data_IF_010641436645
#
_entry.id   IF_010641436645
#
_cell.length_a   1.000
_cell.length_b   1.000
_cell.length_c   1.000
_cell.angle_alpha   90.00
_cell.angle_beta   90.00
_cell.angle_gamma   90.00
#
_symmetry.space_group_name_H-M   'P 1'
#
loop_
_entity.id
_entity.type
_entity.pdbx_description
1 polymer ?
#
# COMPACT_ATOMS: atom_id res chain seq x y z
N UNK A 1 1.49 -4.72 30.06
CA UNK A 1 2.35 -5.61 30.00
C UNK A 1 3.86 -5.85 29.33
N UNK A 2 4.87 -5.68 29.62
CA UNK A 2 6.21 -6.07 28.88
C UNK A 2 6.04 -7.56 28.70
N UNK A 3 5.66 -7.75 27.31
CA UNK A 3 6.04 -8.92 26.63
C UNK A 3 7.12 -9.07 25.89
N UNK A 4 7.85 -10.38 27.15
CA UNK A 4 8.90 -10.47 26.90
C UNK A 4 9.57 -10.84 25.24
N UNK A 5 10.46 -10.27 24.59
CA UNK A 5 10.77 -10.90 23.09
C UNK A 5 11.63 -11.85 23.02
N UNK A 6 10.92 -13.02 22.75
CA UNK A 6 11.54 -14.19 22.30
C UNK A 6 12.65 -13.89 21.50
N UNK A 7 13.72 -14.76 21.67
CA UNK A 7 15.05 -14.48 21.15
C UNK A 7 15.83 -16.01 20.62
N UNK A 8 15.72 -16.59 19.01
CA UNK A 8 15.61 -18.20 18.84
C UNK A 8 16.59 -17.94 17.83
N UNK A 9 17.16 -19.08 18.04
CA UNK A 9 18.68 -19.54 17.41
C UNK A 9 18.42 -20.15 16.08
N UNK A 10 17.51 -20.96 15.72
CA UNK A 10 16.86 -21.47 14.73
C UNK A 10 15.05 -21.28 14.66
N UNK A 11 14.28 -22.00 13.78
CA UNK A 11 13.42 -22.78 13.77
C UNK A 11 13.02 -23.28 15.24
N UNK A 12 11.59 -22.56 15.78
CA UNK A 12 11.20 -22.84 17.07
C UNK A 12 10.31 -24.26 17.28
N UNK A 13 10.62 -25.28 18.24
CA UNK A 13 10.32 -26.45 18.45
C UNK A 13 9.19 -26.22 19.58
N UNK A 14 7.71 -26.75 19.16
CA UNK A 14 6.54 -26.47 19.30
C UNK A 14 6.05 -26.31 21.23
N UNK A 15 7.03 -25.76 21.54
CA UNK A 15 6.82 -25.60 23.08
C UNK A 15 6.09 -24.42 23.38
N UNK A 16 5.74 -24.62 24.47
CA UNK A 16 4.31 -23.44 25.05
C UNK A 16 4.52 -22.11 24.90
N UNK A 17 5.64 -21.47 24.30
CA UNK A 17 5.71 -20.15 24.05
C UNK A 17 5.32 -19.95 22.41
N UNK A 18 6.11 -20.63 21.91
CA UNK A 18 5.54 -21.17 20.41
C UNK A 18 4.21 -20.64 20.20
N UNK A 19 3.17 -21.35 20.59
CA UNK A 19 1.93 -21.84 21.20
C UNK A 19 1.29 -20.00 22.07
N UNK A 20 1.85 -19.47 22.54
CA UNK A 20 1.73 -18.04 23.24
C UNK A 20 1.47 -17.01 21.68
N UNK A 21 2.66 -16.86 21.43
CA UNK A 21 3.01 -15.62 20.90
C UNK A 21 2.08 -15.97 18.82
N UNK A 22 1.66 -16.99 18.76
CA UNK A 22 0.51 -17.42 18.19
C UNK A 22 -0.84 -18.24 18.20
N UNK A 23 -0.99 -17.84 19.81
CA UNK A 23 -2.34 -18.43 20.05
C UNK A 23 -3.39 -17.64 19.37
N UNK A 24 -3.22 -16.92 18.15
CA UNK A 24 -4.18 -15.90 17.52
C UNK A 24 -4.21 -16.67 16.30
N UNK A 25 -3.26 -17.65 15.63
CA UNK A 25 -3.12 -18.10 14.45
C UNK A 25 -4.04 -19.47 14.31
N UNK A 26 -4.95 -19.48 13.35
CA UNK A 26 -5.89 -20.61 13.06
C UNK A 26 -5.81 -21.23 11.28
N UNK A 27 -4.83 -20.70 10.74
CA UNK A 27 -4.77 -20.83 9.64
C UNK A 27 -3.96 -22.37 9.55
N UNK A 28 -4.12 -23.23 8.49
CA UNK A 28 -3.97 -24.38 8.00
C UNK A 28 -2.33 -25.11 8.01
N UNK A 29 -1.23 -23.92 8.01
CA UNK A 29 -0.15 -24.35 8.18
C UNK A 29 0.46 -24.36 9.05
N UNK A 30 0.36 -25.65 9.53
CA UNK A 30 1.43 -26.20 10.98
C UNK A 30 2.36 -25.98 11.45
N UNK A 31 3.32 -25.51 10.61
CA UNK A 31 4.55 -25.21 10.19
C UNK A 31 5.36 -24.03 10.73
N UNK A 32 3.92 -23.04 10.30
CA UNK A 32 4.31 -21.97 10.15
C UNK A 32 4.75 -20.59 11.47
N UNK A 33 4.31 -20.84 12.54
CA UNK A 33 4.70 -20.51 14.01
C UNK A 33 6.07 -21.01 14.16
N UNK A 34 6.73 -22.42 14.31
CA UNK A 34 7.72 -22.64 14.05
C UNK A 34 9.04 -21.98 13.68
N UNK A 35 8.00 -21.87 12.32
CA UNK A 35 9.07 -21.48 11.37
C UNK A 35 9.30 -20.12 10.92
N UNK A 36 8.53 -18.93 11.57
CA UNK A 36 8.09 -17.44 12.11
C UNK A 36 9.80 -17.27 12.28
N UNK A 37 10.84 -16.56 12.14
CA UNK A 37 12.05 -15.86 12.34
C UNK A 37 11.45 -14.32 13.21
N UNK A 38 10.80 -13.68 12.53
CA UNK A 38 10.34 -12.68 13.34
C UNK A 38 8.78 -12.45 12.98
N UNK A 39 8.26 -11.71 14.18
CA UNK A 39 7.00 -10.83 14.38
C UNK A 39 7.02 -9.38 15.25
N UNK A 40 6.44 -8.57 14.86
CA UNK A 40 6.20 -7.19 15.36
C UNK A 40 5.11 -6.79 15.63
N UNK A 41 5.20 -5.81 16.78
CA UNK A 41 3.75 -4.68 15.93
C UNK A 41 3.79 -3.90 14.93
N UNK A 42 3.33 -3.58 14.06
CA UNK A 42 3.33 -2.74 12.85
C UNK A 42 1.92 -1.77 13.10
N UNK A 43 1.56 -0.45 12.08
CA UNK A 43 0.56 0.04 11.79
C UNK A 43 0.43 0.88 12.92
N UNK A 44 -1.01 1.47 14.00
CA UNK A 44 -1.02 2.36 15.12
C UNK A 44 0.65 2.31 16.05
N UNK A 45 0.27 1.15 16.45
CA UNK A 45 1.07 0.62 17.41
C UNK A 45 2.80 0.97 17.23
N UNK A 46 3.15 0.31 16.16
CA UNK A 46 4.36 1.06 15.77
C UNK A 46 4.91 2.54 15.62
N UNK A 47 3.75 3.23 15.36
CA UNK A 47 3.86 4.18 15.00
C UNK A 47 4.24 5.17 16.27
N UNK A 48 2.98 4.80 17.33
CA UNK A 48 3.30 5.69 18.35
C UNK A 48 1.36 6.65 18.36
N UNK A 49 1.23 5.74 17.12
CA UNK A 49 -0.38 6.78 16.65
C UNK A 49 -1.73 5.79 17.39
N UNK A 50 -1.07 5.08 18.07
CA UNK A 50 -2.77 3.55 18.70
C UNK A 50 -3.29 4.55 19.96
N UNK A 51 -4.45 4.54 19.65
CA UNK A 51 -6.16 4.73 20.48
C UNK A 51 -6.13 3.85 21.16
N UNK A 52 -7.00 3.83 22.62
CA UNK A 52 -7.32 2.46 23.27
C UNK A 52 -8.04 1.68 22.58
N UNK A 53 -8.66 2.42 21.27
CA UNK A 53 -9.65 0.89 20.74
C UNK A 53 -9.14 0.93 19.13
N UNK A 54 -7.55 1.02 19.32
CA UNK A 54 -6.76 0.70 17.63
C UNK A 54 -7.50 -0.84 17.91
N UNK A 55 -7.21 -1.33 17.04
CA UNK A 55 -6.55 -2.66 16.11
C UNK A 55 -5.10 -3.07 15.91
N UNK A 56 -4.93 -4.06 16.86
CA UNK A 56 -3.58 -4.74 16.68
C UNK A 56 -3.16 -5.44 15.75
N UNK A 57 -2.47 -4.74 14.74
CA UNK A 57 -1.33 -5.53 13.61
C UNK A 57 -0.18 -5.55 13.92
N UNK A 58 -0.26 -6.85 13.57
CA UNK A 58 1.08 -7.71 13.74
C UNK A 58 1.84 -8.03 11.87
N UNK A 59 3.14 -7.86 11.88
CA UNK A 59 4.11 -7.93 10.66
C UNK A 59 4.88 -9.02 10.88
N UNK A 60 5.07 -10.16 10.30
CA UNK A 60 6.20 -11.54 10.51
C UNK A 60 6.63 -11.71 9.31
N UNK A 61 8.20 -12.58 9.37
CA UNK A 61 8.70 -13.12 8.06
C UNK A 61 9.04 -14.72 8.93
N UNK A 62 8.96 -15.16 8.17
CA UNK A 62 9.10 -16.72 7.88
C UNK A 62 9.88 -17.66 6.72
N UNK A 63 11.07 -18.09 7.26
CA UNK A 63 11.07 -18.99 6.20
C UNK A 63 10.82 -20.39 6.00
N UNK A 64 9.71 -20.79 5.14
CA UNK A 64 9.40 -21.99 4.85
C UNK A 64 10.00 -23.04 4.77
N UNK A 65 9.14 -24.37 5.10
CA UNK A 65 10.17 -25.94 5.36
C UNK A 65 10.81 -25.96 3.55
N UNK A 66 11.90 -26.83 3.85
CA UNK A 66 12.91 -27.39 2.58
C UNK A 66 11.91 -27.35 1.55
N UNK A 67 11.11 -28.00 1.09
CA UNK A 67 10.01 -29.22 0.27
C UNK A 67 9.16 -27.52 0.07
N UNK A 68 8.77 -26.80 0.88
CA UNK A 68 8.48 -25.10 0.26
C UNK A 68 8.93 -23.78 -0.87
N UNK A 69 10.47 -24.44 0.01
CA UNK A 69 11.52 -23.02 -0.31
C UNK A 69 12.20 -23.88 -1.60
N UNK A 70 12.36 -25.39 -1.75
CA UNK A 70 13.16 -25.65 -2.87
C UNK A 70 12.23 -26.73 -4.11
N UNK A 71 10.83 -26.93 -3.17
CA UNK A 71 10.44 -28.16 -4.27
C UNK A 71 9.12 -27.15 -5.00
N UNK A 72 8.29 -27.80 -6.10
CA UNK A 72 7.79 -27.46 -7.26
C UNK A 72 6.33 -27.33 -6.36
N UNK A 73 5.70 -28.19 -5.69
CA UNK A 73 4.48 -29.17 -5.01
C UNK A 73 3.96 -27.84 -4.16
N UNK A 74 4.75 -27.38 -3.32
CA UNK A 74 4.41 -26.53 -2.30
C UNK A 74 4.72 -24.71 -2.94
N UNK A 75 4.13 -24.07 -2.61
CA UNK A 75 4.42 -23.11 -2.61
C UNK A 75 3.85 -21.71 -1.03
N UNK A 76 4.96 -21.15 -0.71
CA UNK A 76 4.49 -19.92 0.39
C UNK A 76 4.49 -18.56 -0.03
N UNK A 77 3.41 -17.56 -0.01
CA UNK A 77 4.32 -16.56 -0.28
C UNK A 77 3.89 -15.35 0.69
N UNK A 78 2.71 -15.53 1.32
CA UNK A 78 1.91 -15.12 2.83
C UNK A 78 1.34 -16.30 3.46
N UNK A 79 0.96 -15.74 4.58
CA UNK A 79 0.11 -16.04 5.48
C UNK A 79 -1.06 -15.05 6.08
N UNK A 80 -2.35 -14.73 5.95
CA UNK A 80 -3.04 -13.93 6.65
C UNK A 80 -3.89 -13.87 7.77
N UNK A 81 -4.00 -13.61 9.07
CA UNK A 81 -5.66 -13.61 9.55
C UNK A 81 -6.00 -11.89 9.60
N UNK A 82 -7.46 -11.52 9.48
CA UNK A 82 -7.95 -10.95 9.78
C UNK A 82 -8.71 -11.39 10.77
N UNK A 83 -9.46 -10.22 11.48
CA UNK A 83 -10.64 -10.22 12.87
C UNK A 83 -10.22 -8.98 13.81
N UNK A 84 -10.07 -10.07 14.90
CA UNK A 84 -9.63 -8.76 15.83
C UNK A 84 -8.30 -8.17 16.56
N UNK A 85 -7.08 -9.49 15.65
CA UNK A 85 -6.48 -9.12 15.22
C UNK A 85 -6.15 -9.18 13.59
N UNK A 86 -5.31 -8.17 13.22
CA UNK A 86 -4.90 -8.17 11.65
C UNK A 86 -2.85 -8.84 11.49
N UNK A 87 -3.25 -9.87 10.89
CA UNK A 87 -1.79 -10.34 11.23
C UNK A 87 -1.22 -10.68 9.48
N UNK A 88 -0.21 -10.29 8.97
CA UNK A 88 0.83 -11.00 7.83
C UNK A 88 1.71 -11.11 8.10
N UNK A 89 2.15 -12.95 7.94
CA UNK A 89 3.79 -13.11 7.81
C UNK A 89 3.82 -13.77 6.50
N UNK A 90 5.10 -12.89 6.03
CA UNK A 90 5.89 -13.16 4.68
C UNK A 90 6.67 -14.34 4.50
N UNK A 91 6.80 -15.02 2.89
CA UNK A 91 7.85 -15.57 2.97
C UNK A 91 9.31 -14.80 2.75
N UNK A 92 10.42 -14.94 3.20
CA UNK A 92 11.42 -14.63 3.45
C UNK A 92 12.17 -13.92 1.95
N UNK A 93 11.36 -14.23 1.00
CA UNK A 93 11.91 -13.70 -0.18
C UNK A 93 10.95 -12.75 -0.65
N UNK A 94 10.11 -13.07 -0.92
CA UNK A 94 8.53 -12.09 -0.96
C UNK A 94 8.80 -10.94 -0.06
N UNK A 95 9.39 -11.10 1.24
CA UNK A 95 9.85 -9.37 2.01
C UNK A 95 10.42 -9.02 1.49
N UNK A 96 11.64 -9.39 1.64
CA UNK A 96 13.18 -8.99 0.76
C UNK A 96 13.44 -8.08 -0.35
N UNK A 97 12.33 -8.93 -1.33
CA UNK A 97 12.26 -8.17 -2.99
C UNK A 97 11.31 -6.88 -2.86
N UNK A 98 10.25 -6.93 -1.49
CA UNK A 98 9.59 -5.79 -1.45
C UNK A 98 10.46 -4.84 -0.87
N UNK A 99 11.18 -5.46 0.29
CA UNK A 99 12.02 -4.31 1.17
C UNK A 99 12.94 -3.52 0.01
N UNK A 100 13.42 -4.46 -0.53
CA UNK A 100 13.96 -3.60 -1.80
C UNK A 100 13.60 -2.74 -2.75
N UNK A 101 12.28 -2.72 -2.68
CA UNK A 101 11.91 -2.06 -3.47
C UNK A 101 11.39 -0.68 -2.69
N UNK A 102 11.85 -0.43 -1.39
CA UNK A 102 10.94 0.55 -0.54
C UNK A 102 9.87 0.39 -0.06
N UNK A 103 9.26 -0.66 -0.27
CA UNK A 103 7.48 -0.43 -0.18
C UNK A 103 7.63 0.05 1.18
N UNK A 104 6.60 0.71 1.77
CA UNK A 104 6.36 1.61 2.72
C UNK A 104 6.19 0.75 3.60
N UNK A 105 5.32 -0.38 3.59
CA UNK A 105 4.66 -1.17 4.62
C UNK A 105 5.27 -2.63 5.06
N UNK A 106 7.07 -2.52 4.30
CA UNK A 106 7.74 -3.55 4.55
C UNK A 106 8.55 -2.93 5.03
N UNK A 107 9.50 -1.62 4.41
CA UNK A 107 10.79 -1.36 4.72
C UNK A 107 10.49 -1.52 6.53
N UNK A 108 9.48 -0.28 6.54
CA UNK A 108 9.40 0.11 8.10
C UNK A 108 9.77 -1.60 8.97
N UNK A 109 8.92 -2.09 8.40
CA UNK A 109 9.38 -3.97 9.20
C UNK A 109 11.30 -3.40 9.69
N UNK A 110 11.53 -3.90 8.99
CA UNK A 110 13.26 -4.05 9.26
C UNK A 110 13.16 -3.00 10.22
N UNK A 111 13.22 -1.98 9.92
CA UNK A 111 13.36 -0.28 10.98
C UNK A 111 12.66 -0.09 12.17
N UNK A 112 11.86 -1.37 12.72
CA UNK A 112 10.87 -1.69 13.58
C UNK A 112 11.71 -1.20 14.50
N UNK A 113 11.09 -0.76 15.87
CA UNK A 113 11.16 -0.80 17.43
C UNK A 113 11.06 -1.77 18.23
N UNK A 114 12.24 -2.08 18.83
CA UNK A 114 12.44 -3.10 19.47
C UNK A 114 11.78 -3.13 20.79
N UNK A 115 10.78 -2.40 21.21
CA UNK A 115 9.66 -2.41 22.04
C UNK A 115 8.42 -3.27 21.22
N UNK A 116 8.43 -3.33 19.91
CA UNK A 116 7.24 -3.20 19.34
C UNK A 116 7.63 -4.93 18.86
N UNK A 117 8.75 -5.21 18.95
CA UNK A 117 8.91 -7.27 18.59
C UNK A 117 8.75 -7.43 19.57
N UNK A 118 8.04 -9.03 19.07
CA UNK A 118 7.36 -10.03 19.73
C UNK A 118 8.43 -11.65 19.88
N UNK A 119 8.78 -11.73 18.42
CA UNK A 119 9.68 -12.38 18.04
C UNK A 119 10.74 -12.04 17.10
N UNK A 120 11.64 -12.35 17.48
CA UNK A 120 13.06 -12.35 16.72
C UNK A 120 13.99 -13.67 16.50
N UNK A 121 14.90 -13.85 15.86
CA UNK A 121 15.87 -14.94 15.71
C UNK A 121 17.56 -14.35 14.90
N UNK A 122 17.79 -15.14 15.56
CA UNK A 122 19.56 -14.29 15.10
C UNK A 122 19.54 -14.23 13.59
N UNK A 123 18.48 -15.36 12.96
CA UNK A 123 18.48 -15.49 11.54
C UNK A 123 17.93 -13.85 10.58
N UNK A 124 17.01 -13.13 11.54
CA UNK A 124 16.61 -12.35 11.56
C UNK A 124 17.35 -11.18 11.91
N UNK A 125 18.02 -11.03 12.85
CA UNK A 125 18.84 -9.76 13.22
C UNK A 125 19.65 -9.84 12.32
N UNK A 126 20.90 -11.04 11.39
CA UNK A 126 21.67 -10.72 10.41
C UNK A 126 21.15 -10.17 9.64
N UNK A 127 19.71 -10.29 9.09
CA UNK A 127 18.93 -9.08 7.72
C UNK A 127 18.92 -7.83 8.49
N UNK A 128 18.63 -7.97 9.50
CA UNK A 128 18.20 -6.40 10.24
C UNK A 128 19.81 -5.62 10.46
N UNK A 129 20.52 -6.32 10.85
CA UNK A 129 22.19 -5.76 10.51
C UNK A 129 22.19 -5.10 9.48
N UNK A 130 21.79 -5.28 8.20
CA UNK A 130 22.10 -5.19 6.92
C UNK A 130 21.09 -4.13 6.44
N UNK A 131 20.32 -4.00 7.02
CA UNK A 131 18.82 -3.08 6.91
C UNK A 131 19.12 -1.79 5.60
N UNK A 132 20.69 -1.43 6.32
CA UNK A 132 21.06 -0.28 5.12
C UNK A 132 21.04 -0.39 3.49
N UNK A 133 21.18 -1.69 3.15
CA UNK A 133 21.19 -2.02 2.25
C UNK A 133 20.02 -1.98 1.30
N UNK A 134 18.87 -2.09 2.10
CA UNK A 134 17.40 -1.95 1.27
C UNK A 134 17.37 -0.54 1.05
N UNK A 135 18.19 0.47 1.38
CA UNK A 135 17.72 2.04 1.23
C UNK A 135 18.08 2.11 -0.32
N UNK A 136 17.01 3.13 -0.95
CA UNK A 136 17.41 3.79 -1.96
C UNK A 136 16.88 4.81 -2.76
N UNK A 137 17.19 5.50 -3.45
CA UNK A 137 15.81 7.01 -3.85
C UNK A 137 14.65 6.04 -4.55
N UNK A 138 14.72 4.49 -4.42
CA UNK A 138 13.39 4.29 -4.63
C UNK A 138 12.33 4.74 -3.83
N UNK A 139 12.86 5.14 -2.53
CA UNK A 139 11.97 5.62 -1.78
C UNK A 139 10.61 6.98 -1.78
N UNK A 140 11.42 7.72 -3.00
CA UNK A 140 10.83 8.60 -3.56
C UNK A 140 9.42 8.39 -4.04
N UNK A 141 9.49 7.26 -5.25
CA UNK A 141 8.37 7.05 -6.11
C UNK A 141 7.50 6.20 -5.13
N UNK A 142 8.14 5.41 -4.25
CA UNK A 142 6.90 4.36 -4.08
C UNK A 142 6.41 4.82 -2.59
N UNK A 143 6.68 5.89 -1.67
CA UNK A 143 6.09 6.73 -0.46
C UNK A 143 5.26 8.08 -0.80
N UNK A 144 5.39 8.43 -2.12
CA UNK A 144 5.15 9.63 -2.52
C UNK A 144 3.95 8.76 -3.23
N UNK A 145 3.87 7.65 -4.11
CA UNK A 145 2.75 6.99 -4.99
C UNK A 145 1.56 6.72 -4.10
N UNK A 146 2.54 5.87 -2.86
CA UNK A 146 0.81 5.72 -1.68
C UNK A 146 0.21 6.83 -0.94
N UNK A 147 1.10 7.94 -0.57
CA UNK A 147 0.82 9.12 -0.28
C UNK A 147 -0.20 9.87 -1.10
N UNK A 148 -0.02 9.62 -2.68
CA UNK A 148 -0.83 10.18 -3.30
C UNK A 148 -2.17 9.05 -3.58
N UNK A 149 -1.96 7.99 -3.36
CA UNK A 149 -3.20 6.92 -3.35
C UNK A 149 -4.16 7.67 -2.10
N UNK A 150 -3.64 8.22 -1.31
CA UNK A 150 -4.42 8.55 0.02
C UNK A 150 -5.10 9.83 -0.42
N UNK A 151 -4.10 10.75 -0.87
CA UNK A 151 -5.10 11.81 -1.40
C UNK A 151 -6.25 11.94 -2.16
N UNK A 152 -5.95 10.75 -3.26
CA UNK A 152 -6.89 10.21 -3.95
C UNK A 152 -8.29 10.11 -3.41
N UNK A 153 -8.05 9.30 -2.24
CA UNK A 153 -9.15 8.38 -1.68
C UNK A 153 -9.40 9.58 -1.26
N UNK A 154 -9.30 10.45 -0.23
CA UNK A 154 -9.96 11.71 0.35
C UNK A 154 -10.44 12.71 -0.64
N UNK A 155 -9.62 13.05 -1.78
CA UNK A 155 -10.15 13.73 -2.72
C UNK A 155 -11.87 12.81 -3.27
N UNK A 156 -11.71 11.70 -3.44
CA UNK A 156 -12.88 10.62 -3.54
C UNK A 156 -14.09 10.66 -2.60
N UNK A 157 -13.89 10.42 -1.49
CA UNK A 157 -14.64 10.58 -0.02
C UNK A 157 -15.18 11.85 -0.33
N UNK A 158 -14.67 12.84 0.03
CA UNK A 158 -14.91 14.50 0.24
C UNK A 158 -16.01 14.37 -0.77
N UNK A 159 -15.64 14.32 -2.07
CA UNK A 159 -16.80 14.84 -3.17
C UNK A 159 -17.66 14.01 -2.75
N UNK A 160 -17.89 12.29 -2.77
CA UNK A 160 -19.26 11.56 -2.19
C UNK A 160 -20.03 12.54 -0.76
N UNK A 161 -18.93 12.69 0.42
CA UNK A 161 -19.82 13.59 1.22
C UNK A 161 -20.54 15.08 0.97
N UNK A 162 -19.78 15.67 -0.24
CA UNK A 162 -20.32 17.03 -0.80
C UNK A 162 -21.84 16.68 -1.51
N UNK A 163 -21.71 15.51 -2.62
CA UNK A 163 -22.46 15.81 -3.55
C UNK A 163 -22.22 13.83 -4.28
N UNK A 164 -23.08 13.37 -3.27
CA UNK A 164 -22.94 11.98 -3.18
C UNK A 164 -24.11 11.83 -4.44
N UNK A 165 -23.56 10.19 -5.30
CA UNK A 165 -24.13 9.88 -6.65
C UNK A 165 -25.85 9.73 -5.78
N UNK A 166 -26.91 10.66 -6.25
CA UNK A 166 -28.14 9.89 -6.20
C UNK A 166 -29.43 9.09 -6.69
N UNK A 167 -28.64 8.26 -7.27
CA UNK A 167 -29.38 7.39 -8.39
C UNK A 167 -28.44 6.63 -9.20
N UNK A 168 -28.71 5.25 -9.29
CA UNK A 168 -28.52 4.36 -10.39
C UNK A 168 -27.84 4.85 -11.91
N UNK A 169 -26.66 5.28 -11.77
CA UNK A 169 -26.73 5.18 -13.77
C UNK A 169 -27.58 4.71 -14.39
N UNK A 170 -28.05 5.11 -15.43
CA UNK A 170 -29.10 4.51 -16.68
C UNK A 170 -28.42 5.19 -17.91
N UNK A 171 -28.54 4.02 -18.43
CA UNK A 171 -27.47 4.25 -20.33
C UNK A 171 -28.11 5.97 -20.81
N UNK A 172 -29.41 5.75 -20.07
CA UNK A 172 -30.59 7.01 -21.44
C UNK A 172 -29.60 8.38 -20.67
N UNK A 173 -29.49 8.17 -19.42
CA UNK A 173 -28.82 9.68 -18.52
C UNK A 173 -27.61 10.13 -19.45
N UNK A 174 -27.28 9.21 -20.51
CA UNK A 174 -25.89 9.51 -21.16
C UNK A 174 -26.52 9.53 -22.75
N UNK A 175 -27.82 9.44 -23.13
CA UNK A 175 -27.71 9.25 -24.62
C UNK A 175 -27.46 8.33 -25.25
N UNK A 176 -27.26 7.01 -24.00
CA UNK A 176 -27.26 5.84 -25.33
C UNK A 176 -28.56 5.29 -25.38
N UNK A 177 -28.51 4.49 -26.08
CA UNK A 177 -29.52 3.26 -26.14
C UNK A 177 -29.23 2.13 -25.52
N UNK A 178 -30.70 1.47 -24.69
CA UNK A 178 -30.33 0.89 -23.80
C UNK A 178 -29.68 -0.56 -23.99
N UNK A 179 -29.13 -1.05 -25.96
CA UNK A 179 -28.32 -2.35 -26.19
C UNK A 179 -26.74 -1.64 -25.79
N UNK A 180 -25.76 -2.33 -25.79
CA UNK A 180 -24.40 -1.84 -25.88
C UNK A 180 -24.19 -0.95 -27.58
N UNK A 181 -23.68 0.09 -27.56
CA UNK A 181 -23.45 0.52 -28.84
C UNK A 181 -21.94 -0.03 -29.65
N UNK A 182 -21.52 -0.89 -28.89
CA UNK A 182 -20.81 -1.41 -29.57
C UNK A 182 -20.57 -2.92 -28.72
N UNK A 183 -19.36 -3.89 -29.22
CA UNK A 183 -19.60 -5.11 -29.05
C UNK A 183 -18.55 -5.29 -27.91
N UNK A 184 -18.31 -5.84 -26.82
CA UNK A 184 -17.20 -5.76 -25.65
C UNK A 184 -15.95 -5.90 -26.30
N UNK A 185 -15.24 -6.56 -26.93
CA UNK A 185 -14.16 -6.70 -27.74
C UNK A 185 -14.05 -5.60 -28.53
N UNK A 186 -14.85 -4.96 -29.28
CA UNK A 186 -14.57 -4.07 -29.80
C UNK A 186 -14.32 -2.61 -29.12
N UNK A 187 -15.10 -2.37 -28.07
CA UNK A 187 -15.17 -1.53 -26.92
C UNK A 187 -13.66 -1.45 -26.13
N UNK A 188 -13.37 -2.87 -26.04
CA UNK A 188 -12.17 -3.56 -25.17
C UNK A 188 -11.01 -2.68 -25.70
N UNK A 189 -11.00 -3.07 -27.53
CA UNK A 189 -9.82 -2.72 -28.06
C UNK A 189 -9.56 -1.01 -28.17
N UNK A 190 -10.84 -0.85 -28.21
CA UNK A 190 -10.67 0.87 -28.52
C UNK A 190 -10.32 1.57 -26.89
N UNK A 191 -10.47 0.80 -25.86
CA UNK A 191 -10.08 1.40 -24.42
C UNK A 191 -8.91 0.96 -24.29
N UNK A 192 -7.99 0.29 -24.74
CA UNK A 192 -6.62 -0.31 -24.87
C UNK A 192 -5.82 0.71 -25.29
N UNK A 193 -6.18 1.29 -26.45
CA UNK A 193 -5.67 2.08 -27.46
C UNK A 193 -5.84 4.01 -26.53
N UNK A 194 -6.76 4.12 -26.75
CA UNK A 194 -7.09 5.37 -25.82
C UNK A 194 -6.14 5.38 -24.55
N UNK A 195 -5.85 4.52 -23.56
CA UNK A 195 -5.44 4.38 -22.73
C UNK A 195 -3.86 4.51 -23.20
N UNK A 196 -3.20 3.70 -24.18
CA UNK A 196 -1.81 3.96 -24.70
C UNK A 196 -1.69 5.86 -25.16
N UNK A 197 -2.70 6.48 -25.42
CA UNK A 197 -2.89 7.69 -25.49
C UNK A 197 -2.83 8.71 -24.38
N UNK A 198 -3.06 7.96 -23.23
CA UNK A 198 -3.74 8.19 -22.23
C UNK A 198 -1.80 8.57 -21.31
N UNK A 199 -1.81 7.61 -21.59
CA UNK A 199 -0.21 7.53 -21.17
C UNK A 199 0.95 7.77 -21.54
N UNK A 200 1.06 8.49 -23.31
CA UNK A 200 1.93 8.97 -23.38
C UNK A 200 1.55 10.85 -23.43
N UNK A 201 0.63 11.04 -22.92
CA UNK A 201 0.55 12.53 -22.73
C UNK A 201 0.35 12.63 -21.25
N UNK A 202 0.10 11.48 -20.68
CA UNK A 202 0.48 11.64 -19.20
C UNK A 202 1.77 11.98 -18.86
N UNK A 203 2.77 11.73 -19.48
CA UNK A 203 4.39 11.67 -19.45
C UNK A 203 4.59 13.21 -19.28
N UNK A 204 3.87 14.09 -19.81
CA UNK A 204 4.00 15.39 -19.92
C UNK A 204 3.79 17.01 -19.05
N UNK A 205 3.41 15.89 -17.69
CA UNK A 205 3.02 16.75 -16.57
C UNK A 205 1.12 16.83 -16.63
N UNK A 206 0.83 15.93 -17.36
CA UNK A 206 -0.66 16.32 -17.80
C UNK A 206 -1.29 15.30 -16.77
N UNK A 207 -2.49 16.13 -15.62
CA UNK A 207 -3.24 15.63 -14.80
C UNK A 207 -4.77 15.06 -15.48
N UNK A 208 -5.12 13.69 -14.85
CA UNK A 208 -6.47 12.78 -15.07
C UNK A 208 -7.31 13.98 -15.54
N UNK A 209 -7.54 14.55 -14.95
CA UNK A 209 -8.84 15.87 -14.69
C UNK A 209 -9.07 16.61 -16.42
N UNK A 210 -7.16 17.06 -16.18
CA UNK A 210 -7.29 17.81 -18.06
C UNK A 210 -6.92 16.63 -19.54
N UNK A 211 -7.13 15.55 -19.01
CA UNK A 211 -7.11 14.31 -19.39
C UNK A 211 -8.59 13.95 -20.46
N UNK A 212 -9.50 14.04 -18.87
CA UNK A 212 -10.72 14.17 -19.28
C UNK A 212 -11.42 14.85 -20.11
N UNK A 213 -10.61 16.29 -19.80
CA UNK A 213 -11.29 17.49 -20.77
C UNK A 213 -11.20 16.89 -22.42
N UNK A 214 -9.76 16.03 -23.03
CA UNK A 214 -10.09 15.81 -24.14
C UNK A 214 -9.83 14.39 -24.44
N UNK A 215 -11.13 13.88 -23.49
CA UNK A 215 -11.75 12.32 -24.04
C UNK A 215 -12.28 12.03 -25.33
N UNK A 216 -13.12 13.30 -26.18
CA UNK A 216 -13.52 13.54 -27.59
C UNK A 216 -12.35 13.36 -28.28
N UNK A 217 -11.19 14.14 -28.38
CA UNK A 217 -10.07 14.02 -29.09
C UNK A 217 -9.72 12.70 -29.15
N UNK A 218 -9.01 12.09 -27.61
CA UNK A 218 -8.21 11.53 -27.49
C UNK A 218 -9.43 9.68 -28.62
N UNK A 219 -10.68 9.47 -28.35
CA UNK A 219 -11.36 8.61 -28.58
C UNK A 219 -11.35 9.47 -30.48
N UNK A 220 -11.54 10.22 -30.88
CA UNK A 220 -11.51 10.47 -32.33
C UNK A 220 -9.46 10.17 -32.73
N UNK A 221 -8.94 10.29 -31.98
CA UNK A 221 -7.54 10.28 -32.67
C UNK A 221 -7.34 8.88 -32.77
N UNK A 222 -8.26 7.66 -31.70
CA UNK A 222 -8.67 6.05 -31.60
C UNK A 222 -9.16 5.93 -32.60
N UNK A 223 -10.59 6.46 -33.35
CA UNK A 223 -11.06 6.34 -34.09
C UNK A 223 -10.80 6.51 -35.82
N UNK A 224 -9.55 7.04 -35.78
CA UNK A 224 -9.40 7.27 -37.39
C UNK A 224 -8.37 5.85 -37.15
N UNK A 225 -7.58 5.67 -36.28
CA UNK A 225 -6.28 4.83 -36.33
C UNK A 225 -7.44 3.20 -36.66
N UNK A 226 -8.53 3.15 -36.45
CA UNK A 226 -8.67 1.77 -36.33
C UNK A 226 -10.09 2.44 -37.31
N UNK A 227 -10.24 2.65 -38.54
CA UNK A 227 -11.51 3.24 -39.00
C UNK A 227 -12.56 2.67 -38.55
N UNK A 228 -13.02 3.31 -37.40
CA UNK A 228 -14.41 3.68 -37.22
C UNK A 228 -14.72 4.86 -37.56
N UNK A 229 -16.04 4.77 -38.34
CA UNK A 229 -16.88 5.79 -38.52
C UNK A 229 -17.14 6.85 -37.39
N UNK A 230 -17.32 7.82 -38.21
CA UNK A 230 -17.44 10.00 -37.29
C UNK A 230 -18.74 9.69 -36.25
N UNK A 231 -19.88 8.92 -36.58
CA UNK A 231 -20.96 8.54 -35.81
C UNK A 231 -20.64 7.91 -34.40
N UNK A 232 -19.63 6.85 -34.43
CA UNK A 232 -19.55 6.55 -33.20
C UNK A 232 -18.62 6.97 -32.20
N UNK A 233 -17.56 7.92 -32.62
CA UNK A 233 -16.97 9.06 -31.82
C UNK A 233 -17.77 9.37 -30.44
N UNK A 234 -18.85 10.13 -30.73
CA UNK A 234 -19.83 10.52 -29.83
C UNK A 234 -20.71 9.68 -29.01
N UNK A 235 -21.00 8.34 -29.13
CA UNK A 235 -21.59 7.08 -28.94
C UNK A 235 -20.13 6.35 -27.67
N UNK A 236 -19.05 6.37 -28.36
CA UNK A 236 -18.17 5.87 -27.13
C UNK A 236 -17.81 6.81 -26.36
N UNK A 237 -17.64 8.44 -26.16
CA UNK A 237 -17.44 9.05 -25.16
C UNK A 237 -18.80 8.91 -24.44
N UNK A 238 -19.98 8.92 -24.72
CA UNK A 238 -20.65 8.54 -23.56
C UNK A 238 -20.45 7.13 -23.68
N UNK A 239 -20.27 6.42 -23.95
CA UNK A 239 -20.31 4.89 -23.12
C UNK A 239 -18.82 4.93 -22.05
N UNK A 240 -17.83 5.64 -22.53
CA UNK A 240 -16.95 5.85 -21.43
C UNK A 240 -17.24 6.81 -20.36
N UNK A 241 -17.71 7.41 -20.48
CA UNK A 241 -18.65 8.64 -19.25
C UNK A 241 -20.23 7.53 -18.50
N UNK A 242 -20.45 7.15 -19.48
CA UNK A 242 -21.61 6.23 -18.38
C UNK A 242 -20.62 4.95 -18.11
N UNK A 243 -19.98 4.16 -18.27
CA UNK A 243 -19.09 3.44 -17.68
C UNK A 243 -18.11 3.63 -16.67
N UNK A 244 -17.45 4.96 -16.33
CA UNK A 244 -16.87 6.01 -15.31
C UNK A 244 -17.86 5.81 -14.03
N UNK A 245 -19.02 6.44 -14.67
CA UNK A 245 -20.69 7.10 -13.77
C UNK A 245 -20.82 5.57 -12.93
N UNK A 246 -20.85 4.76 -13.43
CA UNK A 246 -21.14 2.92 -13.11
C UNK A 246 -20.03 2.76 -12.15
N UNK A 247 -19.26 3.08 -12.30
CA UNK A 247 -17.41 2.21 -11.71
C UNK A 247 -17.82 3.42 -9.93
N UNK A 248 -18.16 4.57 -10.66
CA UNK A 248 -18.34 5.69 -9.45
C UNK A 248 -19.74 5.52 -8.55
N UNK A 249 -20.63 4.84 -9.23
CA UNK A 249 -21.60 4.26 -8.32
C UNK A 249 -21.34 2.98 -7.23
N UNK A 250 -20.61 2.03 -7.57
CA UNK A 250 -20.36 0.64 -7.54
C UNK A 250 -19.40 1.37 -6.45
N UNK A 251 -18.24 1.91 -6.40
CA UNK A 251 -17.67 2.11 -5.41
C UNK A 251 -18.30 3.32 -4.06
N UNK A 252 -18.68 3.69 -4.55
CA UNK A 252 -19.25 4.73 -3.43
C UNK A 252 -20.57 4.12 -2.82
N UNK A 253 -21.35 2.87 -2.94
CA UNK A 253 -22.53 2.24 -2.59
C UNK A 253 -21.49 0.97 -1.75
N UNK A 254 -20.26 0.50 -2.20
CA UNK A 254 -19.47 -0.23 -1.35
C UNK A 254 -18.74 0.38 -0.49
N UNK A 255 -18.48 1.32 -0.38
CA UNK A 255 -17.70 2.51 0.81
C UNK A 255 -18.62 3.20 1.86
N UNK A 256 -20.12 3.00 1.12
CA UNK A 256 -21.48 3.74 2.27
C UNK A 256 -21.69 2.54 3.22
N UNK A 257 -21.41 0.85 2.27
CA UNK A 257 -21.83 -0.20 2.92
C UNK A 257 -20.96 -0.14 4.54
N UNK A 258 -19.74 -1.01 3.98
CA UNK A 258 -18.42 -1.05 4.29
C UNK A 258 -17.64 -0.16 5.77
N UNK A 259 -18.41 1.59 5.54
CA UNK A 259 -17.95 2.20 6.42
C UNK A 259 -17.66 2.12 7.71
N UNK A 260 -17.15 2.29 8.51
CA UNK A 260 -16.89 2.36 9.56
C UNK A 260 -17.53 3.51 10.43
N UNK A 261 -18.00 3.25 11.64
CA UNK A 261 -18.83 4.59 12.34
C UNK A 261 -18.08 5.66 12.52
N UNK A 262 -17.17 5.74 13.58
CA UNK A 262 -16.23 6.24 14.19
C UNK A 262 -15.61 7.33 12.68
N UNK A 263 -15.22 6.37 12.07
CA UNK A 263 -14.54 6.92 10.85
C UNK A 263 -15.62 8.03 10.12
N UNK A 264 -16.71 7.49 9.81
CA UNK A 264 -18.19 8.29 9.20
C UNK A 264 -18.18 9.64 10.00
N UNK A 265 -18.25 9.36 11.51
CA UNK A 265 -18.44 10.81 12.02
C UNK A 265 -17.03 11.78 11.90
N UNK A 266 -16.05 11.15 11.97
CA UNK A 266 -14.89 11.99 11.98
C UNK A 266 -15.06 12.72 9.89
N UNK A 267 -15.49 12.34 9.19
CA UNK A 267 -16.02 12.67 7.84
C UNK A 267 -16.79 13.78 8.10
N UNK A 268 -17.80 13.40 9.10
CA UNK A 268 -18.91 14.28 8.76
C UNK A 268 -19.05 15.57 9.64
N UNK A 269 -17.97 15.32 10.68
CA UNK A 269 -17.84 16.68 11.10
C UNK A 269 -16.32 17.71 10.53
N UNK A 270 -15.88 17.19 9.97
CA UNK A 270 -14.82 17.78 9.13
C UNK A 270 -14.70 17.77 7.96
N UNK A 271 -15.39 17.11 7.15
CA UNK A 271 -15.85 17.42 5.43
C UNK A 271 -14.90 16.41 4.63
N UNK A 272 -13.78 15.74 5.26
CA UNK A 272 -12.60 14.94 4.70
C UNK A 272 -12.31 13.52 5.38
N UNK A 273 -12.08 12.55 4.92
CA UNK A 273 -11.46 11.41 5.59
C UNK A 273 -9.98 12.08 6.44
N UNK A 274 -10.05 12.40 7.55
CA UNK A 274 -8.76 12.45 8.54
C UNK A 274 -7.94 11.60 8.57
N UNK A 275 -8.25 10.07 8.71
CA UNK A 275 -7.26 9.21 9.08
C UNK A 275 -6.48 9.18 7.84
N UNK A 276 -7.19 9.19 6.29
CA UNK A 276 -6.36 9.17 5.17
C UNK A 276 -5.31 10.56 5.38
N UNK A 277 -5.57 11.41 5.77
CA UNK A 277 -4.93 12.67 5.87
C UNK A 277 -3.68 12.15 6.73
N UNK A 278 -3.94 12.25 8.01
CA UNK A 278 -2.70 11.45 8.70
C UNK A 278 -1.70 10.51 8.05
N UNK A 279 -2.25 9.44 7.58
CA UNK A 279 -1.94 8.59 6.35
C UNK A 279 -0.80 9.24 5.63
N UNK A 280 -1.22 10.36 4.80
CA UNK A 280 -0.35 11.14 3.78
C UNK A 280 0.75 12.39 4.29
N UNK A 281 0.52 12.56 5.61
CA UNK A 281 1.62 13.24 6.37
C UNK A 281 2.51 12.70 6.45
N UNK A 282 2.38 11.58 7.32
CA UNK A 282 3.33 10.38 7.83
C UNK A 282 4.21 10.11 6.46
N UNK A 283 3.51 9.72 5.65
CA UNK A 283 3.91 9.42 4.37
C UNK A 283 4.88 10.17 3.91
N UNK A 284 4.51 11.32 3.69
CA UNK A 284 5.46 12.54 2.95
C UNK A 284 6.89 12.27 3.75
N UNK A 285 6.17 12.63 4.90
CA UNK A 285 7.57 12.89 6.19
C UNK A 285 8.39 11.79 5.99
N UNK A 286 8.30 10.43 5.82
CA UNK A 286 9.15 9.38 6.04
C UNK A 286 9.77 9.59 4.47
N UNK A 287 9.51 10.02 3.59
CA UNK A 287 9.83 10.11 2.25
C UNK A 287 10.98 11.07 2.62
N UNK A 288 11.01 12.18 3.24
CA UNK A 288 11.78 13.03 3.35
C UNK A 288 13.07 12.88 4.13
N UNK A 289 12.88 12.25 5.40
CA UNK A 289 13.71 11.34 5.86
C UNK A 289 14.54 10.70 5.77
N UNK A 290 13.53 9.59 4.71
CA UNK A 290 14.82 8.50 4.11
C UNK A 290 15.45 9.33 3.69
N UNK A 291 15.07 9.92 2.29
CA UNK A 291 15.97 10.35 1.12
C UNK A 291 16.93 11.43 1.70
N UNK A 292 16.59 12.59 2.48
CA UNK A 292 17.55 13.14 3.17
C UNK A 292 18.40 12.95 3.91
N UNK A 293 18.17 11.60 4.96
CA UNK A 293 18.91 11.29 6.02
C UNK A 293 19.46 10.12 6.72
N UNK A 294 18.52 9.28 5.41
CA UNK A 294 19.23 7.67 5.27
C UNK A 294 18.19 7.00 6.31
N UNK A 295 17.57 7.48 7.17
CA UNK A 295 17.09 7.16 8.20
C UNK A 295 15.46 6.77 8.26
N UNK A 296 14.93 5.53 8.39
CA UNK A 296 13.29 5.07 8.38
C UNK A 296 12.69 4.96 10.01
N UNK A 297 11.91 6.28 9.95
CA UNK A 297 11.38 6.85 11.67
C UNK A 297 10.28 5.86 11.30
N UNK A 298 10.20 4.73 11.96
CA UNK A 298 8.83 3.95 12.39
C UNK A 298 7.95 4.59 13.69
N UNK A 299 8.74 4.41 14.72
CA UNK A 299 8.32 5.42 15.61
C UNK A 299 8.14 7.07 15.29
N UNK A 300 6.93 7.27 15.09
CA UNK A 300 6.74 9.09 14.90
C UNK A 300 7.34 9.74 15.92
N UNK A 301 8.32 10.76 15.51
CA UNK A 301 8.46 11.81 16.93
C UNK A 301 7.46 12.69 16.72
N UNK A 302 6.65 12.56 15.97
CA UNK A 302 5.58 13.53 15.84
C UNK A 302 4.02 13.16 15.88
N UNK A 303 4.09 11.65 16.50
CA UNK A 303 2.99 11.03 16.87
C UNK A 303 1.82 11.94 17.42
N UNK A 304 2.01 12.89 18.27
CA UNK A 304 0.79 14.08 18.23
C UNK A 304 0.21 14.69 17.69
N UNK A 305 0.91 15.24 16.74
CA UNK A 305 0.87 16.22 15.66
C UNK A 305 -0.29 15.47 14.61
N UNK A 306 0.50 13.86 14.19
CA UNK A 306 -0.64 12.98 13.59
C UNK A 306 -2.14 12.66 14.03
N UNK A 307 -1.87 12.63 15.43
CA UNK A 307 -3.28 12.11 15.98
C UNK A 307 -4.20 13.50 15.92
N UNK A 308 -3.50 14.49 16.38
CA UNK A 308 -4.22 16.38 15.77
C UNK A 308 -4.90 16.34 14.50
N UNK A 309 -4.01 16.08 13.67
CA UNK A 309 -4.34 15.93 12.35
C UNK A 309 -5.69 14.68 11.95
N UNK A 310 -5.39 13.81 12.50
CA UNK A 310 -6.45 12.29 12.78
C UNK A 310 -7.84 12.97 13.35
N UNK A 311 -7.47 14.37 14.21
CA UNK A 311 -9.19 14.45 14.99
C UNK A 311 -9.24 16.10 13.79
N UNK A 312 -8.89 16.13 12.85
CA UNK A 312 -9.34 16.90 12.12
C UNK A 312 -8.74 18.69 12.42
N UNK A 313 -7.32 18.41 13.04
CA UNK A 313 -6.44 20.00 13.23
C UNK A 313 -6.44 20.35 12.54
N UNK A 314 -6.52 19.96 11.20
CA UNK A 314 -6.31 20.69 9.73
C UNK A 314 -7.49 20.57 8.89
N UNK A 315 -7.79 22.17 8.27
CA UNK A 315 -8.42 21.93 7.22
C UNK A 315 -8.20 21.43 6.46
N UNK A 316 -9.54 20.83 5.61
CA UNK A 316 -8.78 20.62 3.98
C UNK A 316 -7.26 21.52 2.85
N UNK A 317 -8.41 22.21 3.34
CA UNK A 317 -6.89 23.14 2.28
C UNK A 317 -5.32 23.25 2.97
N UNK A 318 -5.65 23.42 4.26
CA UNK A 318 -4.01 23.56 4.93
C UNK A 318 -3.59 22.00 4.25
N UNK A 319 -4.41 20.77 3.99
CA UNK A 319 -3.92 19.44 4.00
C UNK A 319 -3.18 19.38 2.41
N UNK A 320 -3.92 20.18 1.47
CA UNK A 320 -3.75 20.27 0.04
C UNK A 320 -2.34 20.86 -0.16
N UNK A 321 -2.61 22.28 0.31
CA UNK A 321 -1.63 23.34 0.63
C UNK A 321 0.14 21.93 0.92
N UNK A 322 -0.32 21.67 2.01
CA UNK A 322 1.17 20.36 2.63
C UNK A 322 1.33 19.16 1.71
N UNK A 323 0.41 18.64 1.24
CA UNK A 323 0.62 17.54 0.31
C UNK A 323 1.65 18.52 -1.23
N UNK A 324 1.13 19.41 -1.42
CA UNK A 324 1.79 20.37 -2.83
C UNK A 324 3.17 20.72 -2.28
N UNK A 325 3.28 21.30 -1.03
CA UNK A 325 4.77 21.92 -0.89
C UNK A 325 5.65 20.44 -0.95
N UNK A 326 4.90 19.31 0.15
CA UNK A 326 5.76 18.27 0.21
C UNK A 326 6.04 17.78 -0.67
N UNK A 327 5.39 17.29 -2.20
CA UNK A 327 6.22 17.08 -3.21
C UNK A 327 6.35 17.71 -4.10
N UNK A 328 7.30 19.47 -3.95
CA UNK A 328 8.05 19.62 -4.44
C UNK A 328 9.19 19.76 -3.57
N UNK A 329 9.28 19.78 -2.07
CA UNK A 329 9.78 19.60 -1.11
C UNK A 329 11.01 17.96 -1.67
N UNK A 330 9.98 16.68 -1.92
CA UNK A 330 10.50 15.67 -2.06
C UNK A 330 11.85 15.40 -3.30
N UNK A 331 11.24 16.04 -4.45
CA UNK A 331 11.94 16.26 -5.75
C UNK A 331 13.30 16.88 -5.63
N UNK A 332 12.88 18.42 -4.57
CA UNK A 332 14.29 18.74 -4.13
C UNK A 332 15.16 17.65 -3.71
N UNK A 333 15.05 17.31 -2.52
CA UNK A 333 15.59 16.13 -1.57
C UNK A 333 15.71 14.82 -2.26
N UNK A 334 15.40 14.45 -3.53
CA UNK A 334 15.65 13.32 -4.14
C UNK A 334 16.97 13.48 -5.18
N UNK A 335 16.66 14.80 -5.76
CA UNK A 335 17.85 15.43 -6.89
C UNK A 335 18.79 15.38 -5.50
N UNK A 336 19.05 15.65 -4.72
CA UNK A 336 20.41 15.81 -3.34
C UNK A 336 20.51 14.40 -2.63
N UNK A 337 20.03 13.57 -2.48
CA UNK A 337 19.88 12.41 -1.91
C UNK A 337 21.02 11.63 -2.07
N UNK A 338 21.91 11.37 -1.41
CA UNK A 338 22.75 10.22 -1.50
C UNK A 338 22.97 8.70 -1.21
N UNK A 339 21.44 8.61 -1.14
CA UNK A 339 21.11 7.03 -1.36
C UNK A 339 21.18 6.65 -2.96
N UNK A 340 21.96 5.60 -3.17
CA UNK A 340 21.64 4.59 -4.29
C UNK A 340 20.50 4.56 -5.00
N UNK A 341 20.72 4.98 -6.25
CA UNK A 341 19.79 4.64 -7.37
C UNK A 341 18.47 3.63 -6.86
N UNK A 342 19.45 2.62 -6.47
CA UNK A 342 18.41 0.98 -6.45
C UNK A 342 19.78 0.75 -5.64
N UNK A 343 18.71 -0.53 -4.88
CA UNK A 343 19.39 -1.28 -3.33
C UNK A 343 20.70 -2.24 -4.16
N UNK A 344 21.55 -2.09 -3.12
CA UNK A 344 22.57 -3.81 -3.50
C UNK A 344 21.58 -4.97 -3.49
N UNK A 345 21.19 -5.25 -4.59
CA UNK A 345 20.55 -6.39 -4.15
C UNK A 345 21.12 -8.22 -4.77
N UNK A 346 22.57 -7.59 -5.30
CA UNK A 346 23.56 -8.69 -5.00
C UNK A 346 23.87 -8.89 -3.49
N UNK A 347 24.26 -8.04 -2.67
CA UNK A 347 24.91 -8.20 -1.46
C UNK A 347 23.45 -8.61 -0.49
N UNK A 348 22.27 -8.09 -0.67
CA UNK A 348 21.42 -8.42 -0.36
C UNK A 348 20.88 -9.87 0.02
N UNK A 349 20.60 -10.66 -1.29
CA UNK A 349 20.97 -12.18 -1.97
C UNK A 349 21.85 -13.14 -1.33
N UNK A 350 23.69 -12.17 -0.88
CA UNK A 350 24.24 -12.69 -0.25
C UNK A 350 23.88 -13.25 1.40
N UNK A 351 23.38 -12.13 2.09
CA UNK A 351 23.30 -12.02 3.08
C UNK A 351 21.92 -13.10 3.20
N UNK A 352 20.73 -12.88 2.22
CA UNK A 352 19.86 -13.94 2.45
C UNK A 352 20.04 -15.20 2.19
N UNK A 353 20.66 -15.92 1.05
CA UNK A 353 21.60 -17.40 0.80
C UNK A 353 21.94 -17.33 2.06
N UNK A 354 23.09 -16.95 2.94
CA UNK A 354 23.86 -17.08 4.23
C UNK A 354 22.54 -17.31 5.34
N UNK A 355 21.54 -16.26 5.40
CA UNK A 355 21.13 -16.83 6.69
C UNK A 355 19.68 -18.08 6.43
N UNK A 356 19.19 -18.21 4.66
CA UNK A 356 18.46 -19.17 4.57
C UNK A 356 18.99 -20.70 4.89
N UNK A 357 20.36 -20.47 4.37
CA UNK A 357 20.88 -21.91 4.07
C UNK A 357 21.25 -22.51 5.86
N UNK A 358 21.76 -21.39 6.77
CA UNK A 358 21.99 -21.77 8.24
C UNK A 358 20.14 -22.07 8.80
N UNK A 359 19.31 -21.57 8.55
CA UNK A 359 18.16 -21.40 9.36
C UNK A 359 17.38 -22.50 8.52
N UNK A 360 17.28 -23.18 7.26
CA UNK A 360 17.02 -24.15 6.96
C UNK A 360 17.16 -25.94 6.99
N UNK A 361 19.01 -25.46 7.35
CA UNK A 361 19.62 -26.93 7.39
C UNK A 361 19.95 -26.60 8.90
N UNK A 362 19.56 -25.70 9.65
CA UNK A 362 19.91 -26.03 11.38
C UNK A 362 18.82 -26.92 11.87
N UNK A 363 19.29 -27.10 13.19
CA UNK A 363 18.97 -27.89 14.22
C UNK A 363 17.33 -27.22 15.03
N UNK A 364 16.15 -27.81 14.84
CA UNK A 364 15.20 -27.13 15.36
C UNK A 364 15.90 -26.84 17.10
N UNK A 365 15.54 -25.98 17.43
CA UNK A 365 16.04 -25.26 18.75
C UNK A 365 14.96 -25.89 19.92
#
# INVERSE_FOLDING_TARGET
>A
MSTAVIITEGPLTTDEFGRHAFAWYRGNLEWLPARTMFLAKSGSHAYGTNLPTSDLDLKGVAIPPREYFLGYLHRFEQAECKGDLDAVIYDVRKFVNLAADCNPNIIEVLFCDDRDVLLTSIAWERIRLHRDLFLSKKAQHTFSGYAMAQLKRIKTHRRWLLDPPKKHPERSDFGLPNAPTLDKDQFGVVEARIRKLEDTLGGEGWTKDKVAERDAELVSAVAREIDLGPQLIPLIVAERKYNAAIRNWVSYQKWKEERNEKRAALESAHGYDTKHAMHLVRLMRMAIEILGEGIVRVRRPDAEELLAVRGGAWSYDQLMQFAEEMETRLGTIAAESRLPHAPDRKKIDEVLVSVVGDFIDGPMS
#
